data_IF_032625134737
#
_entry.id   IF_032625134737
#
_cell.length_a   1.000
_cell.length_b   1.000
_cell.length_c   1.000
_cell.angle_alpha   90.00
_cell.angle_beta   90.00
_cell.angle_gamma   90.00
#
_symmetry.space_group_name_H-M   'P 1'
#
loop_
_entity.id
_entity.type
_entity.pdbx_description
1 polymer ?
#
# COMPACT_ATOMS: atom_id res chain seq x y z
N UNK A 1 4.39 -1.22 -14.09
CA UNK A 1 3.87 -2.01 -13.47
C UNK A 1 2.63 -2.33 -12.81
N UNK A 2 1.51 -3.44 -13.50
CA UNK A 2 0.56 -3.99 -13.46
C UNK A 2 0.11 -4.84 -11.78
N UNK A 3 -0.37 -3.74 -11.28
CA UNK A 3 -0.91 -4.27 -9.53
C UNK A 3 -1.63 -5.49 -9.57
N UNK A 4 -2.38 -6.18 -10.67
CA UNK A 4 -3.62 -6.67 -10.76
C UNK A 4 -3.34 -8.20 -10.03
N UNK A 5 -2.24 -8.53 -9.87
CA UNK A 5 -1.97 -10.28 -9.73
C UNK A 5 -2.29 -9.91 -7.77
N UNK A 6 -1.43 -8.64 -7.37
CA UNK A 6 -2.21 -8.61 -5.76
C UNK A 6 -3.13 -7.91 -5.74
N UNK A 7 -3.91 -7.78 -6.65
CA UNK A 7 -5.63 -7.23 -6.12
C UNK A 7 -6.26 -8.58 -6.40
N UNK A 8 -5.79 -9.69 -6.80
CA UNK A 8 -6.89 -10.97 -6.99
C UNK A 8 -7.37 -11.23 -5.45
N UNK A 9 -8.33 -11.68 -5.75
CA UNK A 9 -9.15 -12.64 -4.34
C UNK A 9 -8.47 -14.09 -3.98
N UNK A 10 -7.25 -14.38 -4.25
CA UNK A 10 -6.43 -15.27 -3.92
C UNK A 10 -5.54 -14.66 -3.53
N UNK A 11 -4.79 -13.39 -3.48
CA UNK A 11 -3.50 -12.99 -2.97
C UNK A 11 -4.00 -12.09 -2.06
N UNK A 12 -5.92 -11.70 -1.79
CA UNK A 12 -6.01 -10.99 -0.44
C UNK A 12 -6.66 -11.94 0.53
N UNK A 13 -7.01 -13.07 0.53
CA UNK A 13 -6.78 -14.08 0.83
C UNK A 13 -6.20 -14.89 1.83
N UNK A 14 -4.61 -15.14 1.10
CA UNK A 14 -3.83 -15.43 1.43
C UNK A 14 -3.11 -14.56 2.32
N UNK A 15 -3.74 -13.16 2.26
CA UNK A 15 -2.88 -12.36 3.54
C UNK A 15 -3.41 -12.41 4.91
N UNK A 16 -5.05 -13.15 4.82
CA UNK A 16 -5.89 -13.18 5.49
C UNK A 16 -6.57 -11.48 5.62
N UNK A 17 -6.68 -10.65 4.56
CA UNK A 17 -7.45 -9.44 4.36
C UNK A 17 -9.24 -9.56 4.81
N UNK A 18 -9.59 -10.48 4.42
CA UNK A 18 -11.11 -10.88 4.35
C UNK A 18 -11.47 -11.72 5.17
N UNK A 19 -10.24 -12.30 6.32
CA UNK A 19 -10.74 -13.45 6.92
C UNK A 19 -10.77 -12.82 8.71
N UNK A 20 -11.12 -11.41 8.72
CA UNK A 20 -11.20 -11.00 10.21
C UNK A 20 -12.13 -10.58 10.36
N UNK A 21 -12.70 -11.07 11.55
CA UNK A 21 -14.17 -10.93 12.42
C UNK A 21 -14.44 -9.34 12.97
N UNK A 22 -13.81 -8.71 12.22
CA UNK A 22 -13.55 -7.12 12.18
C UNK A 22 -13.96 -6.57 10.77
N UNK A 23 -14.54 -5.81 10.31
CA UNK A 23 -14.43 -5.47 8.75
C UNK A 23 -13.19 -4.56 8.61
N UNK A 24 -12.32 -4.74 7.99
CA UNK A 24 -10.81 -4.15 7.37
C UNK A 24 -10.85 -3.04 7.59
N UNK A 25 -10.30 -2.27 7.88
CA UNK A 25 -10.52 -0.80 7.40
C UNK A 25 -9.37 -0.14 6.08
N UNK A 26 -10.20 -0.56 5.32
CA UNK A 26 -10.10 0.04 3.80
C UNK A 26 -9.29 1.11 3.30
N UNK A 27 -9.71 1.95 4.38
CA UNK A 27 -9.28 3.57 4.25
C UNK A 27 -7.86 3.86 4.82
N UNK A 28 -7.57 3.03 6.18
CA UNK A 28 -6.65 3.02 6.52
C UNK A 28 -5.40 2.40 5.57
N UNK A 29 -5.76 1.07 5.05
CA UNK A 29 -4.60 0.18 3.91
C UNK A 29 -5.05 1.00 2.88
N UNK A 30 -5.68 1.71 1.94
CA UNK A 30 -5.54 2.78 0.78
C UNK A 30 -4.57 3.95 1.32
N UNK A 31 -4.87 4.65 2.26
CA UNK A 31 -4.27 5.52 2.90
C UNK A 31 -2.22 5.30 2.58
N UNK A 32 -2.05 3.98 2.83
CA UNK A 32 -0.78 3.58 3.48
C UNK A 32 -0.09 3.15 1.71
N UNK A 33 -1.07 2.58 0.73
CA UNK A 33 -0.82 2.59 -0.91
C UNK A 33 -0.58 4.44 -1.04
N UNK A 34 -1.30 5.40 -0.92
CA UNK A 34 -1.39 6.49 -1.29
C UNK A 34 0.00 6.81 -0.91
N UNK A 35 0.27 6.84 -0.01
CA UNK A 35 1.30 7.39 0.87
C UNK A 35 2.95 6.67 -0.09
N UNK A 36 2.74 5.79 -0.77
CA UNK A 36 3.89 5.30 -1.34
C UNK A 36 3.96 5.61 -2.75
N UNK A 37 3.12 5.63 -3.29
CA UNK A 37 2.83 6.49 -4.84
C UNK A 37 2.72 7.80 -4.85
N UNK A 38 2.50 8.47 -3.49
CA UNK A 38 3.44 9.89 -3.83
C UNK A 38 4.76 10.09 -2.95
N UNK A 39 5.27 9.02 -2.91
CA UNK A 39 6.89 9.04 -2.08
C UNK A 39 7.87 10.71 -3.12
N UNK A 40 7.91 10.73 -4.03
CA UNK A 40 8.46 11.68 -4.80
C UNK A 40 7.91 12.88 -5.06
N UNK A 41 6.79 13.15 -4.54
CA UNK A 41 6.11 13.91 -3.89
C UNK A 41 4.94 14.89 -5.10
N UNK A 42 3.95 13.68 -5.74
CA UNK A 42 3.14 13.83 -7.23
C UNK A 42 3.17 12.77 -7.01
N UNK A 43 1.63 12.46 -7.46
CA UNK A 43 0.81 11.62 -8.20
C UNK A 43 0.40 11.58 -9.81
N UNK A 44 0.98 10.58 -10.67
CA UNK A 44 0.28 10.98 -11.51
C UNK A 44 -0.43 9.98 -12.18
N UNK A 45 -0.75 10.01 -13.83
CA UNK A 45 -1.72 9.72 -14.09
C UNK A 45 -1.63 7.93 -14.02
N UNK A 46 -0.72 7.50 -13.99
CA UNK A 46 -0.04 6.19 -13.92
C UNK A 46 -0.44 5.85 -12.60
N UNK A 47 -0.20 6.31 -11.45
CA UNK A 47 0.03 6.34 -10.35
C UNK A 47 -1.91 6.30 -9.95
N UNK A 48 -2.36 6.89 -10.32
CA UNK A 48 -3.63 7.66 -9.98
C UNK A 48 -4.32 6.21 -10.67
N UNK A 49 -4.23 5.67 -11.92
CA UNK A 49 -4.96 4.27 -11.98
C UNK A 49 -4.73 3.23 -11.61
N UNK A 50 -3.92 3.09 -10.81
CA UNK A 50 -3.14 1.67 -10.00
C UNK A 50 -3.68 2.21 -8.70
N UNK A 51 -4.18 3.45 -7.72
CA UNK A 51 -4.46 3.53 -6.48
C UNK A 51 -6.02 3.72 -7.01
N UNK A 52 -6.61 3.55 -8.18
CA UNK A 52 -8.37 3.56 -8.33
C UNK A 52 -8.45 1.99 -8.16
N UNK A 53 -7.54 1.46 -8.52
CA UNK A 53 -7.47 -0.31 -8.83
C UNK A 53 -8.04 -0.51 -7.65
N UNK A 54 -6.81 -0.32 -6.75
CA UNK A 54 -6.49 -0.82 -5.48
C UNK A 54 -7.77 -0.60 -4.84
N UNK A 55 -8.15 0.58 -4.65
CA UNK A 55 -9.03 1.59 -3.80
C UNK A 55 -10.42 0.26 -4.47
N UNK A 56 -10.59 0.21 -5.63
CA UNK A 56 -12.12 -0.81 -6.06
C UNK A 56 -11.82 -2.38 -5.57
N UNK A 57 -10.54 -2.92 -5.60
CA UNK A 57 -10.59 -4.15 -4.38
C UNK A 57 -10.90 -4.26 -3.30
N UNK A 58 -9.97 -3.00 -2.56
CA UNK A 58 -10.36 -3.30 -1.01
C UNK A 58 -11.82 -2.44 -0.60
N UNK A 59 -12.67 -2.41 -1.28
CA UNK A 59 -13.90 -1.77 -1.44
C UNK A 59 -14.28 0.15 -0.77
N UNK A 60 -12.56 0.86 -0.92
CA UNK A 60 -13.51 2.00 -0.98
C UNK A 60 -13.96 2.85 -1.55
N UNK A 61 -15.33 3.91 -0.75
CA UNK A 61 -16.08 4.59 -1.56
C UNK A 61 -15.34 5.79 -2.04
N UNK A 62 -15.98 5.72 -2.98
CA UNK A 62 -14.93 7.72 -3.96
C UNK A 62 -13.71 7.85 -3.38
N UNK A 63 -13.40 7.36 -4.35
CA UNK A 63 -11.92 6.84 -4.57
C UNK A 63 -11.10 8.05 -4.61
N UNK A 64 -11.60 8.54 -5.64
CA UNK A 64 -10.99 9.89 -6.73
C UNK A 64 -11.00 11.28 -5.65
N UNK A 65 -12.35 11.42 -4.34
CA UNK A 65 -12.47 12.27 -3.39
C UNK A 65 -11.40 11.86 -2.15
N UNK A 66 -11.04 10.57 -2.10
CA UNK A 66 -10.31 10.10 -1.13
C UNK A 66 -8.60 10.43 -1.66
N UNK A 67 -8.22 10.36 -3.06
CA UNK A 67 -6.84 11.11 -3.29
C UNK A 67 -6.65 12.47 -3.43
N UNK A 68 -7.82 13.00 -4.22
CA UNK A 68 -7.45 14.54 -3.42
C UNK A 68 -8.03 14.94 -2.40
N UNK A 69 -8.38 14.41 -1.08
CA UNK A 69 -8.27 14.59 0.25
C UNK A 69 -7.07 14.49 0.95
N UNK A 70 -6.25 13.46 0.54
CA UNK A 70 -4.94 13.10 0.49
C UNK A 70 -4.07 13.85 0.77
N UNK A 71 -3.77 14.21 -0.75
CA UNK A 71 -3.21 14.80 -1.29
C UNK A 71 -3.12 16.65 -0.63
N UNK A 72 -4.32 17.14 0.06
CA UNK A 72 -4.30 18.66 -0.05
C UNK A 72 -4.28 18.56 1.62
N UNK A 73 -4.29 17.29 2.42
CA UNK A 73 -3.16 17.54 3.94
C UNK A 73 -2.25 18.16 4.12
N UNK A 74 -2.33 19.24 4.79
CA UNK A 74 -1.44 20.01 5.31
C UNK A 74 -1.18 19.81 6.49
N UNK A 75 0.21 19.88 6.86
CA UNK A 75 0.69 19.92 8.57
C UNK A 75 1.09 19.20 8.79
N UNK A 76 0.85 17.78 8.47
CA UNK A 76 1.39 17.03 8.67
C UNK A 76 2.83 15.85 7.95
N UNK A 77 4.10 15.84 7.77
CA UNK A 77 4.99 14.83 7.51
C UNK A 77 4.42 12.93 6.68
N UNK A 78 4.88 12.66 5.83
CA UNK A 78 4.39 11.42 5.26
C UNK A 78 4.83 10.74 6.38
N UNK A 79 5.70 10.58 7.33
CA UNK A 79 6.28 9.60 8.16
C UNK A 79 5.18 9.69 9.27
N UNK A 80 4.57 11.16 9.70
CA UNK A 80 3.23 11.05 10.54
C UNK A 80 2.14 10.24 10.23
N UNK A 81 2.18 10.79 9.30
CA UNK A 81 0.33 10.08 8.39
C UNK A 81 0.44 8.62 8.37
N UNK A 82 1.85 7.81 7.79
CA UNK A 82 1.95 6.31 7.59
C UNK A 82 2.00 5.69 8.94
N UNK A 83 2.26 6.35 10.13
CA UNK A 83 2.03 6.29 11.58
C UNK A 83 0.80 6.08 12.00
N UNK A 84 -0.46 7.07 11.82
CA UNK A 84 -1.71 7.51 12.21
C UNK A 84 -2.36 6.13 11.19
N UNK A 85 -1.94 6.01 9.59
CA UNK A 85 -2.92 4.78 9.25
C UNK A 85 -2.27 3.87 9.75
N UNK A 86 -0.97 3.67 9.69
CA UNK A 86 -0.70 1.84 10.57
C UNK A 86 -1.02 2.12 11.67
N UNK A 87 -1.35 2.88 12.40
CA UNK A 87 -1.93 2.62 14.03
C UNK A 87 -3.43 2.01 13.82
N UNK A 88 -4.34 2.01 12.91
CA UNK A 88 -5.22 1.85 12.54
C UNK A 88 -5.58 0.19 12.03
N UNK A 89 -4.85 -0.18 11.37
CA UNK A 89 -4.37 -1.42 10.98
C UNK A 89 -4.16 -2.06 12.26
N UNK A 90 -5.02 -2.90 12.61
CA UNK A 90 -5.65 -3.83 14.11
C UNK A 90 -4.84 -5.09 13.50
N UNK A 91 -5.46 -5.70 12.47
CA UNK A 91 -5.02 -7.17 12.08
C UNK A 91 -3.51 -6.91 11.73
N UNK A 92 -3.14 -8.51 11.35
CA UNK A 92 -2.38 -8.86 10.74
C UNK A 92 -2.17 -9.10 9.22
N UNK A 93 -3.66 -9.48 8.51
CA UNK A 93 -3.86 -9.43 7.59
C UNK A 93 -3.94 -7.62 6.73
N UNK A 94 -4.65 -6.62 7.75
CA UNK A 94 -4.77 -5.71 7.12
C UNK A 94 -3.15 -4.85 7.04
N UNK A 95 -2.11 -5.29 7.98
CA UNK A 95 -0.85 -4.57 7.75
C UNK A 95 0.13 -5.53 6.93
N UNK A 96 -0.34 -6.98 6.80
CA UNK A 96 0.67 -7.42 5.28
C UNK A 96 -0.37 -6.82 3.94
N UNK A 97 -0.91 -6.98 4.01
CA UNK A 97 -1.94 -6.27 2.77
C UNK A 97 -1.38 -4.90 2.36
N UNK A 98 -1.37 -3.69 3.61
CA UNK A 98 -0.78 -2.61 3.15
C UNK A 98 0.61 -2.40 2.95
N UNK A 99 1.57 -3.44 3.16
CA UNK A 99 2.90 -3.64 2.87
C UNK A 99 2.73 -4.15 1.83
N UNK A 100 2.42 -5.47 1.25
CA UNK A 100 2.20 -5.54 -0.07
C UNK A 100 2.14 -4.33 -1.07
N UNK A 101 1.12 -4.24 -0.99
CA UNK A 101 0.47 -2.80 -1.77
C UNK A 101 1.35 -1.95 -2.12
N UNK A 102 1.87 -1.39 -0.46
CA UNK A 102 2.61 0.05 -0.65
C UNK A 102 4.37 -0.83 -1.31
N UNK A 103 4.60 -1.15 -0.88
CA UNK A 103 5.82 -2.05 -1.51
C UNK A 103 5.51 -2.09 -2.90
N UNK A 104 4.79 -2.72 -3.70
CA UNK A 104 4.55 -2.88 -5.17
C UNK A 104 4.59 -1.42 -5.51
N UNK A 105 3.90 -0.79 -5.10
CA UNK A 105 3.37 0.87 -5.75
C UNK A 105 4.74 1.47 -6.09
N UNK A 106 5.95 1.62 -4.63
CA UNK A 106 7.52 2.24 -4.95
C UNK A 106 8.14 1.20 -5.90
N UNK A 107 7.53 0.23 -6.59
CA UNK A 107 8.29 -0.55 -7.58
C UNK A 107 7.95 -0.34 -9.13
N UNK A 108 6.95 0.68 -8.83
CA UNK A 108 6.00 0.96 -10.41
C UNK A 108 7.09 1.99 -11.36
N UNK A 109 7.96 2.77 -10.49
CA UNK A 109 8.74 3.60 -11.18
C UNK A 109 10.39 2.89 -11.26
N UNK A 110 10.99 2.29 -12.62
CA UNK A 110 11.89 1.57 -12.59
C UNK A 110 13.35 2.04 -12.05
N UNK A 111 13.34 3.35 -11.13
CA UNK A 111 13.95 3.96 -10.77
C UNK A 111 14.05 4.15 -9.38
N UNK A 112 14.77 2.54 -8.33
CA UNK A 112 14.64 2.76 -6.95
C UNK A 112 15.31 3.90 -6.18
N UNK A 113 14.77 4.97 -6.04
CA UNK A 113 15.32 6.44 -5.52
C UNK A 113 15.63 6.66 -3.86
N UNK A 114 16.14 6.89 -3.13
CA UNK A 114 16.58 6.91 -1.82
C UNK A 114 15.04 7.34 -1.29
N UNK A 115 14.25 8.52 -1.38
CA UNK A 115 13.75 8.07 -0.65
C UNK A 115 11.90 7.08 -0.38
N UNK A 116 12.26 6.62 -1.39
CA UNK A 116 11.78 5.16 -2.10
C UNK A 116 12.34 4.04 -0.98
N UNK A 117 13.71 4.35 -1.07
CA UNK A 117 14.34 2.91 0.12
C UNK A 117 13.84 3.38 1.66
N UNK A 118 14.18 5.16 1.91
CA UNK A 118 13.73 5.02 3.20
C UNK A 118 12.03 5.25 3.33
N UNK A 119 11.13 5.42 2.57
CA UNK A 119 10.18 5.09 2.79
C UNK A 119 9.88 3.75 2.95
N UNK A 120 10.36 2.66 2.13
CA UNK A 120 10.10 1.44 2.29
C UNK A 120 10.96 0.70 3.80
N UNK A 121 11.88 1.25 4.23
CA UNK A 121 12.18 1.32 5.54
C UNK A 121 11.48 1.54 6.23
N UNK A 122 10.93 2.80 6.34
CA UNK A 122 9.99 3.31 7.38
C UNK A 122 8.44 2.90 7.39
N UNK A 123 8.17 1.76 6.49
CA UNK A 123 7.10 0.86 5.80
C UNK A 123 7.17 -0.17 7.16
N UNK A 124 8.07 -0.97 6.88
CA UNK A 124 7.96 -1.82 7.77
C UNK A 124 7.96 -2.08 8.89
N UNK A 125 8.80 -0.77 9.56
CA UNK A 125 9.17 -0.43 10.90
C UNK A 125 7.39 -0.32 11.48
N UNK A 126 6.53 0.78 11.00
CA UNK A 126 5.13 1.36 10.51
C UNK A 126 4.21 0.16 11.13
N UNK A 127 4.59 -0.68 10.20
CA UNK A 127 3.63 -1.64 10.29
C UNK A 127 4.00 -2.94 11.18
N UNK A 128 4.89 -2.82 11.97
CA UNK A 128 5.38 -3.77 13.02
C UNK A 128 6.10 -5.36 12.27
N UNK A 129 6.61 -5.16 10.81
CA UNK A 129 6.75 -6.62 9.92
C UNK A 129 8.27 -6.20 9.45
N UNK A 130 9.14 -5.71 10.39
CA UNK A 130 10.53 -5.67 10.18
C UNK A 130 10.90 -7.24 10.25
N UNK A 131 10.91 -7.84 10.99
CA UNK A 131 11.19 -9.75 11.01
C UNK A 131 10.56 -10.67 10.09
N UNK A 132 9.74 -10.10 8.89
CA UNK A 132 8.89 -10.55 8.16
C UNK A 132 8.76 -9.40 6.49
N UNK A 133 9.53 -8.85 6.47
CA UNK A 133 9.33 -7.56 5.29
C UNK A 133 10.43 -8.32 4.02
N UNK A 134 11.59 -9.12 3.98
CA UNK A 134 12.47 -9.41 2.86
C UNK A 134 11.54 -10.35 2.71
N UNK A 135 10.89 -11.41 3.15
CA UNK A 135 10.02 -12.33 2.86
C UNK A 135 8.88 -11.77 1.81
N UNK A 136 8.07 -10.94 2.34
CA UNK A 136 7.24 -10.35 2.13
C UNK A 136 7.52 -9.65 0.29
N UNK A 137 8.60 -9.04 0.47
CA UNK A 137 8.78 -8.51 -0.79
C UNK A 137 9.37 -9.53 -1.62
N UNK A 138 10.26 -10.62 -1.24
CA UNK A 138 10.38 -11.87 -2.26
C UNK A 138 8.87 -12.24 -3.12
N UNK A 139 7.84 -11.80 -2.04
CA UNK A 139 6.71 -12.63 -2.27
C UNK A 139 6.21 -12.07 -3.14
N UNK A 140 6.06 -10.44 -2.95
CA UNK A 140 5.03 -9.20 -4.01
C UNK A 140 6.39 -9.52 -5.55
N UNK A 141 7.61 -9.70 -5.57
CA UNK A 141 8.16 -9.87 -6.39
C UNK A 141 8.02 -10.83 -7.42
N UNK A 142 8.05 -12.08 -6.70
CA UNK A 142 7.64 -13.31 -7.59
C UNK A 142 5.97 -13.08 -8.15
N UNK A 143 5.10 -12.49 -7.28
CA UNK A 143 3.77 -12.31 -7.66
C UNK A 143 3.43 -11.73 -8.78
N UNK A 144 4.41 -10.36 -9.38
CA UNK A 144 4.32 -9.76 -10.03
C UNK A 144 5.03 -9.88 -11.38
N UNK A 145 6.02 -11.20 -11.17
CA UNK A 145 6.55 -11.86 -12.48
C UNK A 145 6.19 -13.07 -12.34
N UNK A 146 5.04 -13.57 -12.15
CA UNK A 146 4.60 -14.71 -12.33
C UNK A 146 3.69 -15.00 -13.41
N UNK A 147 3.30 -13.68 -14.29
CA UNK A 147 2.73 -13.63 -15.15
C UNK A 147 3.62 -13.60 -16.94
N UNK A 148 5.11 -13.55 -16.32
CA UNK A 148 5.85 -12.87 -17.85
C UNK A 148 6.00 -14.47 -18.03
#
# INVERSE_FOLDING_TARGET
MDLTPLLSAEFLASTSYRDSAQAPDAAAVFEVVFLAASVDGEVGPDETAQLQKVAAALGVENPEAKIVEYTEVRGKTRLERLQEAAARLTTKGERVTAFSLAFAMTLSDLSTNPQEEAFQAALATALGLEGQADDLRATVYESLHAEE
#
